data_IF_441284984326
#
_entry.id   IF_441284984326
#
_cell.length_a   1.000
_cell.length_b   1.000
_cell.length_c   1.000
_cell.angle_alpha   90.00
_cell.angle_beta   90.00
_cell.angle_gamma   90.00
#
_symmetry.space_group_name_H-M   'P 1'
#
loop_
_entity.id
_entity.type
_entity.pdbx_description
1 polymer ?
#
# COMPACT_ATOMS: atom_id res chain seq x y z
N UNK A 1 -28.10 14.35 5.79
CA UNK A 1 -27.40 13.27 5.25
C UNK A 1 -27.19 12.60 4.30
N UNK A 2 -26.80 12.99 3.47
CA UNK A 2 -26.94 11.96 2.38
C UNK A 2 -26.29 10.97 1.64
N UNK A 3 -27.52 9.91 2.02
CA UNK A 3 -27.16 8.31 2.32
C UNK A 3 -25.92 8.37 0.88
N UNK A 4 -24.81 7.19 1.14
CA UNK A 4 -24.18 6.93 0.12
C UNK A 4 -24.29 6.18 -0.84
N UNK A 5 -25.74 4.96 -0.68
CA UNK A 5 -26.23 4.26 -1.77
C UNK A 5 -27.04 5.70 -2.94
N UNK A 6 -27.35 6.66 -2.46
CA UNK A 6 -28.15 7.38 -3.14
C UNK A 6 -27.27 8.18 -4.08
N UNK A 7 -25.86 8.79 -3.24
CA UNK A 7 -24.87 8.98 -4.20
C UNK A 7 -24.03 8.25 -5.52
N UNK A 8 -23.97 6.84 -5.18
CA UNK A 8 -23.65 5.84 -6.47
C UNK A 8 -24.79 5.42 -6.84
N UNK A 9 -25.67 5.58 -6.49
CA UNK A 9 -27.12 5.55 -7.61
C UNK A 9 -27.08 6.42 -8.99
N UNK A 10 -27.02 7.63 -7.92
CA UNK A 10 -26.92 9.29 -8.86
C UNK A 10 -25.49 8.91 -9.77
N UNK A 11 -24.29 8.44 -9.31
CA UNK A 11 -22.93 8.63 -10.23
C UNK A 11 -23.48 7.38 -11.43
N UNK A 12 -24.09 6.14 -11.19
CA UNK A 12 -24.06 4.98 -12.18
C UNK A 12 -25.31 5.41 -13.24
N UNK A 13 -25.99 7.36 -12.97
CA UNK A 13 -27.04 7.38 -14.12
C UNK A 13 -26.73 7.99 -14.70
N UNK A 14 -25.30 8.54 -14.04
CA UNK A 14 -24.31 9.75 -15.27
C UNK A 14 -23.81 9.06 -16.71
N UNK A 15 -23.66 10.02 -17.30
CA UNK A 15 -23.58 9.23 -18.81
C UNK A 15 -21.99 9.16 -19.00
N UNK A 16 -20.99 8.10 -19.46
CA UNK A 16 -19.86 8.45 -19.50
C UNK A 16 -19.10 8.92 -20.56
N UNK A 17 -18.24 9.70 -20.11
CA UNK A 17 -17.12 11.32 -20.39
C UNK A 17 -17.01 10.39 -21.79
N UNK A 18 -16.86 10.63 -22.82
CA UNK A 18 -16.46 10.26 -24.44
C UNK A 18 -14.76 10.16 -24.84
N UNK A 19 -13.98 11.39 -23.91
CA UNK A 19 -12.42 10.66 -23.70
C UNK A 19 -12.26 9.82 -22.54
N UNK A 20 -13.17 9.04 -21.59
CA UNK A 20 -12.70 7.90 -20.63
C UNK A 20 -12.47 6.63 -22.06
N UNK A 21 -13.24 6.81 -23.38
CA UNK A 21 -13.22 5.38 -24.69
C UNK A 21 -12.04 5.85 -24.87
N UNK A 22 -11.29 6.84 -25.05
CA UNK A 22 -9.52 7.72 -25.61
C UNK A 22 -8.49 6.93 -25.00
N UNK A 23 -8.53 7.52 -23.67
CA UNK A 23 -7.70 7.35 -22.12
C UNK A 23 -6.70 6.32 -22.55
N UNK A 24 -7.30 4.72 -22.51
CA UNK A 24 -6.26 3.62 -22.77
C UNK A 24 -5.20 4.11 -23.48
N UNK A 25 -5.89 4.18 -24.92
CA UNK A 25 -4.79 4.91 -26.09
C UNK A 25 -3.94 6.21 -25.81
N UNK A 26 -4.15 7.22 -25.19
CA UNK A 26 -3.97 8.10 -24.21
C UNK A 26 -2.82 8.05 -23.76
N UNK A 27 -2.56 6.88 -22.22
CA UNK A 27 -1.98 6.48 -21.32
C UNK A 27 -1.01 4.99 -21.89
N UNK A 28 -1.62 4.69 -22.70
CA UNK A 28 -0.21 4.27 -23.31
C UNK A 28 0.51 4.70 -24.45
N UNK A 29 0.14 5.68 -25.11
CA UNK A 29 1.03 6.81 -25.88
C UNK A 29 1.93 7.38 -24.74
N UNK A 30 1.09 8.11 -23.61
CA UNK A 30 1.60 8.99 -22.77
C UNK A 30 3.45 7.93 -21.88
N UNK A 31 2.96 6.66 -21.92
CA UNK A 31 3.91 6.06 -21.21
C UNK A 31 4.89 5.61 -22.28
N UNK A 32 4.75 5.14 -24.11
CA UNK A 32 5.67 4.93 -24.39
C UNK A 32 6.45 6.09 -24.84
N UNK A 33 6.00 7.80 -25.00
CA UNK A 33 6.75 8.91 -25.44
C UNK A 33 7.55 8.83 -23.70
N UNK A 34 7.29 8.59 -22.81
CA UNK A 34 8.07 8.66 -21.56
C UNK A 34 9.11 7.91 -21.29
N UNK A 35 8.77 6.71 -21.93
CA UNK A 35 9.96 5.47 -22.54
C UNK A 35 10.71 6.11 -23.37
N UNK A 36 10.35 6.61 -24.58
CA UNK A 36 11.35 7.16 -25.37
C UNK A 36 12.06 8.35 -24.94
N UNK A 37 11.50 9.22 -24.13
CA UNK A 37 11.77 10.80 -23.73
C UNK A 37 12.74 10.51 -22.35
N UNK A 38 11.64 10.00 -21.75
CA UNK A 38 12.26 9.98 -20.28
C UNK A 38 13.75 9.68 -20.29
N UNK A 39 14.53 11.26 -19.44
CA UNK A 39 15.79 10.69 -19.16
C UNK A 39 15.88 9.01 -18.45
N UNK A 40 16.39 8.00 -18.97
CA UNK A 40 17.13 6.62 -18.75
C UNK A 40 17.53 7.14 -17.32
N UNK A 41 17.40 6.42 -16.11
CA UNK A 41 18.10 6.15 -14.71
C UNK A 41 19.23 5.76 -15.22
N UNK A 42 20.74 6.36 -15.28
CA UNK A 42 21.85 5.81 -15.38
C UNK A 42 22.10 4.42 -14.97
N UNK A 43 22.51 3.58 -15.92
CA UNK A 43 22.72 2.06 -14.95
C UNK A 43 23.66 2.03 -14.11
N UNK A 44 24.23 2.94 -13.48
CA UNK A 44 25.00 3.66 -12.25
C UNK A 44 24.47 3.79 -11.58
N UNK A 45 23.35 4.17 -11.49
CA UNK A 45 22.42 5.09 -10.77
C UNK A 45 21.69 3.70 -10.05
N UNK A 46 20.77 3.07 -10.74
CA UNK A 46 19.95 1.95 -10.95
C UNK A 46 20.84 1.31 -10.07
N UNK A 47 22.46 0.56 -10.48
CA UNK A 47 23.03 -0.28 -9.38
C UNK A 47 23.65 0.04 -8.15
N UNK A 48 23.38 1.58 -8.25
CA UNK A 48 23.85 2.23 -6.68
C UNK A 48 22.35 1.35 -5.74
N UNK A 49 21.31 1.91 -6.71
CA UNK A 49 20.20 1.98 -5.43
C UNK A 49 20.17 0.07 -5.15
N UNK A 50 20.05 -0.48 -6.16
CA UNK A 50 19.37 -2.11 -5.92
C UNK A 50 20.70 -2.57 -5.08
N UNK A 51 21.86 -1.86 -5.08
CA UNK A 51 23.43 -2.75 -4.37
C UNK A 51 22.76 -2.02 -2.53
N UNK A 52 22.78 -0.46 -2.67
CA UNK A 52 21.72 -0.05 -1.05
C UNK A 52 21.03 -1.15 -0.69
N UNK A 53 19.83 -1.43 -1.83
CA UNK A 53 18.71 -1.84 -1.07
C UNK A 53 18.91 -3.25 -1.05
N UNK A 54 20.10 -4.42 -1.71
CA UNK A 54 20.39 -5.54 -0.64
C UNK A 54 21.42 -5.47 -0.12
N UNK A 55 22.51 -4.36 0.46
CA UNK A 55 23.15 -4.55 1.46
C UNK A 55 22.01 -4.43 2.56
N UNK A 56 21.52 -3.36 2.65
CA UNK A 56 20.30 -3.04 4.06
C UNK A 56 18.97 -4.50 4.39
N UNK A 57 18.99 -4.82 3.24
CA UNK A 57 18.24 -6.03 3.12
C UNK A 57 19.06 -7.56 3.96
N UNK A 58 20.36 -7.42 3.53
CA UNK A 58 20.84 -8.35 4.29
C UNK A 58 21.67 -7.80 5.35
N UNK A 59 21.82 -6.79 5.87
CA UNK A 59 22.18 -7.00 7.20
C UNK A 59 21.13 -6.93 8.18
N UNK A 60 19.87 -6.53 7.66
CA UNK A 60 18.64 -6.13 8.26
C UNK A 60 18.29 -7.70 8.23
N UNK A 61 18.86 -8.82 7.75
CA UNK A 61 18.46 -10.24 7.82
C UNK A 61 19.13 -11.04 8.89
N UNK A 62 20.47 -11.12 9.33
CA UNK A 62 21.68 -11.36 10.30
C UNK A 62 20.70 -10.82 11.40
N UNK A 63 20.52 -9.76 11.37
CA UNK A 63 19.59 -9.21 13.24
C UNK A 63 18.56 -9.50 13.36
N UNK A 64 18.59 -10.45 14.22
CA UNK A 64 17.01 -11.11 14.84
C UNK A 64 15.90 -9.85 15.02
N UNK A 65 15.24 -9.42 14.30
CA UNK A 65 14.32 -9.05 15.18
C UNK A 65 13.56 -9.04 16.51
N UNK A 66 14.18 -8.06 16.71
CA UNK A 66 13.53 -7.93 18.99
C UNK A 66 11.70 -7.73 18.44
N UNK A 67 11.08 -8.68 18.76
CA UNK A 67 9.75 -8.55 18.85
C UNK A 67 9.72 -7.29 19.10
N UNK A 68 9.49 -6.10 18.45
CA UNK A 68 8.95 -5.10 19.19
C UNK A 68 7.41 -5.10 19.23
N UNK A 69 7.00 -5.64 20.77
CA UNK A 69 5.54 -5.31 21.38
C UNK A 69 5.12 -4.29 20.56
N UNK A 70 4.37 -4.24 19.89
CA UNK A 70 3.53 -2.99 18.61
C UNK A 70 2.25 -3.28 19.95
N UNK A 71 2.30 -1.57 20.47
CA UNK A 71 1.45 -1.06 20.90
C UNK A 71 0.09 -1.42 20.37
N UNK A 72 -0.86 -1.91 20.73
CA UNK A 72 -2.23 -2.07 20.18
C UNK A 72 -2.03 -0.97 19.50
N UNK A 73 -2.59 -0.96 18.07
CA UNK A 73 -3.53 0.06 17.33
C UNK A 73 -4.91 0.01 17.49
N UNK A 74 -5.51 -0.12 18.66
CA UNK A 74 -6.73 0.05 19.15
C UNK A 74 -6.60 1.46 19.75
N UNK A 75 -7.18 2.92 18.91
CA UNK A 75 -7.05 4.07 19.23
C UNK A 75 -7.71 4.39 20.49
N UNK A 76 -8.56 3.61 20.62
CA UNK A 76 -9.94 3.73 21.67
C UNK A 76 -10.46 2.62 22.43
N UNK A 77 -9.44 1.78 22.84
CA UNK A 77 -10.22 0.31 23.55
C UNK A 77 -8.93 -0.60 24.01
N UNK A 78 -9.21 -1.56 25.30
CA UNK A 78 -8.31 -2.91 25.45
C UNK A 78 -8.72 -3.29 24.43
N UNK A 79 -7.15 -4.09 23.95
CA UNK A 79 -6.93 -4.95 22.97
C UNK A 79 -8.02 -6.31 23.90
N UNK A 80 -8.76 -6.77 22.33
CA UNK A 80 -9.47 -8.36 23.26
C UNK A 80 -8.30 -9.08 23.24
N UNK A 81 -8.94 -9.99 24.46
CA UNK A 81 -8.51 -10.87 25.13
C UNK A 81 -8.60 -12.32 24.26
N UNK A 82 -8.45 -12.42 23.03
CA UNK A 82 -8.60 -13.06 22.13
C UNK A 82 -8.40 -14.86 22.18
N UNK A 83 -8.07 -15.32 23.58
CA UNK A 83 -8.31 -16.52 23.94
C UNK A 83 -8.67 -16.87 25.09
N UNK A 84 -9.76 -17.65 25.44
CA UNK A 84 -10.64 -17.69 26.55
C UNK A 84 -9.63 -18.38 27.34
N UNK A 85 -8.86 -19.35 27.67
CA UNK A 85 -7.92 -19.72 28.00
C UNK A 85 -7.02 -18.80 29.34
N UNK A 86 -7.15 -17.52 28.86
CA UNK A 86 -6.10 -16.84 29.36
C UNK A 86 -7.37 -15.48 30.79
N UNK A 87 -8.72 -16.43 30.40
CA UNK A 87 -9.72 -16.06 31.54
C UNK A 87 -9.27 -17.26 32.81
N UNK A 88 -8.67 -18.37 32.64
CA UNK A 88 -8.66 -19.61 33.23
C UNK A 88 -7.21 -19.37 34.67
N UNK A 89 -6.68 -18.52 34.14
CA UNK A 89 -5.11 -18.62 34.67
C UNK A 89 -4.84 -17.40 35.38
N UNK A 90 -5.70 -16.82 36.53
CA UNK A 90 -5.34 -16.71 38.20
C UNK A 90 -6.15 -17.00 38.86
N UNK A 91 -6.30 -18.28 39.70
CA UNK A 91 -6.92 -18.03 41.09
C UNK A 91 -5.33 -19.12 41.90
N UNK A 92 -4.74 -18.36 42.24
CA UNK A 92 -3.96 -18.72 43.39
C UNK A 92 -3.64 -17.24 44.17
#
# INVERSE_FOLDING_TARGET
MMDVDTALSCLRELPVDPRLETIDGAVIDALAYQRRHGAPLSGAVFGIAAGVALSVGLLGSVIPARETRMASIAPFGAPPALAPSTLLGTSE
#
